data_IF_306511460498
#
_entry.id   IF_306511460498
#
_cell.length_a   1.000
_cell.length_b   1.000
_cell.length_c   1.000
_cell.angle_alpha   90.00
_cell.angle_beta   90.00
_cell.angle_gamma   90.00
#
_symmetry.space_group_name_H-M   'P 1'
#
loop_
_entity.id
_entity.type
_entity.pdbx_description
1 polymer ?
#
# COMPACT_ATOMS: atom_id res chain seq x y z
N UNK A 1 -31.66 41.57 -23.47
CA UNK A 1 -30.26 41.33 -23.56
C UNK A 1 -29.70 40.97 -22.77
N UNK A 2 -29.81 39.65 -22.58
CA UNK A 2 -28.76 38.54 -21.65
C UNK A 2 -28.70 38.72 -19.94
N UNK A 3 -29.23 38.53 -19.44
CA UNK A 3 -29.65 36.95 -18.41
C UNK A 3 -28.22 36.67 -17.61
N UNK A 4 -28.70 36.63 -16.13
CA UNK A 4 -27.53 36.36 -15.02
C UNK A 4 -27.50 34.96 -15.03
N UNK A 5 -26.07 34.88 -14.84
CA UNK A 5 -25.69 33.15 -14.68
C UNK A 5 -25.58 33.12 -13.44
N UNK A 6 -25.97 32.01 -12.79
CA UNK A 6 -26.14 31.20 -11.37
C UNK A 6 -24.73 30.99 -11.59
N UNK A 7 -23.99 31.13 -10.36
CA UNK A 7 -22.88 29.89 -10.05
C UNK A 7 -23.39 28.89 -9.09
N UNK A 8 -23.59 27.54 -10.42
CA UNK A 8 -24.02 26.66 -9.78
C UNK A 8 -22.68 25.54 -9.50
N UNK A 9 -22.43 25.93 -7.78
CA UNK A 9 -21.46 24.97 -7.55
C UNK A 9 -22.15 23.61 -6.80
N UNK A 10 -22.48 23.00 -8.15
CA UNK A 10 -22.83 21.57 -7.50
C UNK A 10 -22.02 20.86 -6.64
N UNK A 11 -21.59 21.30 -5.63
CA UNK A 11 -20.88 19.78 -4.56
C UNK A 11 -21.50 19.26 -3.91
N UNK A 12 -21.29 18.03 -4.92
CA UNK A 12 -21.55 16.99 -4.44
C UNK A 12 -21.04 16.13 -2.82
N UNK A 13 -21.55 16.59 -1.86
CA UNK A 13 -21.12 16.66 -0.84
C UNK A 13 -21.49 14.95 -0.48
N UNK A 14 -21.00 13.99 -0.62
CA UNK A 14 -21.57 12.46 -0.39
C UNK A 14 -20.70 12.89 1.94
N UNK A 15 -22.40 12.57 2.43
CA UNK A 15 -22.27 12.14 3.49
C UNK A 15 -21.06 10.82 4.19
N UNK A 16 -20.48 10.73 4.61
CA UNK A 16 -19.89 9.46 5.24
C UNK A 16 -20.67 8.63 5.63
N UNK A 17 -20.96 7.52 4.97
CA UNK A 17 -21.83 6.83 4.45
C UNK A 17 -21.47 5.68 5.81
N UNK A 18 -22.65 4.97 6.36
CA UNK A 18 -22.36 4.60 7.86
C UNK A 18 -20.96 3.43 7.46
N UNK A 19 -20.03 3.34 8.30
CA UNK A 19 -18.76 2.22 8.38
C UNK A 19 -19.83 0.84 8.76
N UNK A 20 -20.30 0.25 7.74
CA UNK A 20 -20.81 -1.09 8.37
C UNK A 20 -19.08 -1.64 8.39
N UNK A 21 -18.78 -2.07 9.52
CA UNK A 21 -17.92 -3.19 9.95
C UNK A 21 -18.21 -3.94 8.88
N UNK A 22 -18.07 -4.74 8.43
CA UNK A 22 -18.32 -6.12 7.93
C UNK A 22 -17.69 -6.68 8.73
N UNK A 23 -18.08 -8.24 9.72
CA UNK A 23 -17.85 -8.91 10.52
C UNK A 23 -16.89 -9.77 9.25
N UNK A 24 -15.92 -9.31 9.94
CA UNK A 24 -14.76 -10.22 9.25
C UNK A 24 -15.02 -11.18 10.11
N UNK A 25 -15.56 -12.51 9.48
CA UNK A 25 -15.55 -13.56 10.18
C UNK A 25 -14.20 -14.55 10.63
N UNK A 26 -14.53 -14.18 11.77
CA UNK A 26 -12.94 -14.76 12.37
C UNK A 26 -13.10 -16.51 12.18
N UNK A 27 -13.03 -17.16 11.26
CA UNK A 27 -12.97 -18.09 10.60
C UNK A 27 -11.95 -19.03 10.89
N UNK A 28 -12.09 -19.74 12.21
CA UNK A 28 -11.19 -20.33 12.86
C UNK A 28 -10.73 -21.75 11.47
N UNK A 29 -10.13 -21.28 10.30
CA UNK A 29 -9.61 -22.43 10.00
C UNK A 29 -8.18 -22.49 10.68
N UNK A 30 -7.88 -22.95 11.56
CA UNK A 30 -7.07 -24.19 11.85
C UNK A 30 -6.23 -24.47 10.83
N UNK A 31 -5.69 -23.73 9.92
CA UNK A 31 -4.58 -24.66 9.07
C UNK A 31 -3.18 -24.83 9.85
N UNK A 32 -3.53 -25.88 10.92
CA UNK A 32 -2.28 -26.49 11.58
C UNK A 32 -1.70 -27.04 10.58
N UNK A 33 -0.43 -26.23 10.43
CA UNK A 33 0.80 -26.92 9.53
C UNK A 33 0.94 -25.87 8.31
N UNK A 34 0.20 -24.65 8.33
CA UNK A 34 0.17 -23.64 7.27
C UNK A 34 1.53 -22.85 7.88
N UNK A 35 2.39 -22.88 6.77
CA UNK A 35 3.51 -21.59 6.79
C UNK A 35 3.42 -20.04 6.94
N UNK A 36 4.56 -19.62 8.15
CA UNK A 36 4.61 -18.16 8.19
C UNK A 36 4.97 -17.58 7.19
N UNK A 37 4.57 -16.71 6.40
CA UNK A 37 5.42 -15.88 4.97
C UNK A 37 5.44 -14.42 5.39
N UNK A 38 6.73 -14.04 4.78
CA UNK A 38 7.07 -12.86 5.28
C UNK A 38 6.60 -12.02 3.98
N UNK A 39 5.72 -11.50 3.55
CA UNK A 39 5.37 -10.36 2.87
C UNK A 39 5.63 -8.68 2.51
N UNK A 40 6.51 -8.26 1.46
CA UNK A 40 6.49 -6.76 1.49
C UNK A 40 5.50 -6.57 0.62
N UNK A 41 4.41 -5.65 1.76
CA UNK A 41 3.45 -4.87 0.61
C UNK A 41 4.32 -3.15 0.61
N UNK A 42 4.61 -3.10 -0.74
CA UNK A 42 4.89 -1.37 -1.30
C UNK A 42 3.12 -1.00 -1.40
N UNK A 43 3.28 0.57 -1.37
CA UNK A 43 1.82 1.46 -0.71
C UNK A 43 1.32 0.55 0.23
N UNK A 44 1.75 0.44 1.26
CA UNK A 44 1.04 0.17 2.42
C UNK A 44 0.08 0.66 2.98
N UNK A 45 0.43 1.74 3.11
CA UNK A 45 -0.72 3.12 3.79
C UNK A 45 -1.59 3.44 3.08
N UNK A 46 -1.53 2.88 1.67
CA UNK A 46 -2.81 3.36 0.60
C UNK A 46 -4.09 2.36 0.92
N UNK A 47 -5.08 2.69 0.20
CA UNK A 47 -6.41 2.05 0.61
C UNK A 47 -6.35 0.71 0.58
N UNK A 48 -5.87 0.20 -1.21
CA UNK A 48 -5.77 -1.21 -0.99
C UNK A 48 -4.56 -1.79 -0.52
N UNK A 49 -3.17 -1.39 -0.50
CA UNK A 49 -2.30 -1.79 0.51
C UNK A 49 -2.69 -2.22 1.89
N UNK A 50 -3.47 -1.37 2.82
CA UNK A 50 -3.75 -1.45 4.38
C UNK A 50 -4.74 -2.44 4.22
N UNK A 51 -5.44 -2.80 3.46
CA UNK A 51 -6.59 -3.34 3.58
C UNK A 51 -6.27 -5.11 3.53
N UNK A 52 -4.86 -5.13 2.45
CA UNK A 52 -4.18 -6.60 1.77
C UNK A 52 -3.53 -6.82 3.12
N UNK A 53 -2.80 -5.97 3.58
CA UNK A 53 -1.69 -5.85 5.25
C UNK A 53 -2.51 -6.32 6.23
N UNK A 54 -3.72 -5.85 6.68
CA UNK A 54 -4.70 -6.76 7.77
C UNK A 54 -5.07 -7.69 7.47
N UNK A 55 -5.61 -8.08 6.27
CA UNK A 55 -5.70 -9.19 5.63
C UNK A 55 -4.84 -10.46 6.21
N UNK A 56 -3.87 -10.14 5.63
CA UNK A 56 -2.15 -10.87 5.54
C UNK A 56 -1.82 -11.53 6.98
N UNK A 57 -2.10 -10.42 8.20
CA UNK A 57 -1.82 -10.70 9.42
C UNK A 57 -2.71 -11.11 9.87
N UNK A 58 -3.88 -10.72 9.73
CA UNK A 58 -5.28 -11.80 10.30
C UNK A 58 -5.52 -13.17 9.82
N UNK A 59 -4.34 -13.18 8.46
CA UNK A 59 -3.97 -14.99 8.90
C UNK A 59 -2.83 -16.09 9.29
N UNK A 60 -2.10 -14.53 10.16
CA UNK A 60 -1.26 -15.14 10.78
C UNK A 60 0.17 -15.43 9.86
N UNK A 61 0.26 -14.08 9.04
CA UNK A 61 2.01 -13.43 7.88
C UNK A 61 2.22 -12.51 8.85
N UNK A 62 3.49 -12.33 8.49
CA UNK A 62 4.44 -11.13 8.99
C UNK A 62 4.13 -10.38 7.79
N UNK A 63 3.98 -8.92 7.46
CA UNK A 63 3.98 -7.74 7.13
C UNK A 63 4.87 -6.63 7.31
N UNK A 64 6.15 -6.51 5.99
CA UNK A 64 6.64 -5.04 6.28
C UNK A 64 5.84 -4.39 5.15
N UNK A 65 5.50 -3.02 5.43
CA UNK A 65 4.86 -1.54 4.88
C UNK A 65 5.68 -1.01 4.30
N UNK A 66 5.95 -0.92 2.91
CA UNK A 66 6.67 0.22 2.77
C UNK A 66 5.89 1.47 1.80
N UNK A 67 5.97 2.92 2.15
CA UNK A 67 5.39 3.69 1.38
C UNK A 67 5.74 5.18 1.80
N UNK A 68 5.85 6.00 0.73
CA UNK A 68 6.47 7.16 1.09
C UNK A 68 5.36 8.39 1.45
N UNK A 69 4.24 8.27 1.75
CA UNK A 69 3.00 8.87 2.28
C UNK A 69 2.19 10.07 1.40
N UNK A 70 3.15 9.93 0.04
CA UNK A 70 2.72 11.03 -0.90
C UNK A 70 1.25 10.76 -1.10
N UNK A 71 0.49 9.52 -0.76
CA UNK A 71 -0.69 9.64 -0.74
C UNK A 71 -1.61 8.86 0.06
N UNK A 72 -0.75 7.82 0.18
CA UNK A 72 -0.91 7.29 1.76
C UNK A 72 -1.46 7.55 2.99
N UNK A 73 -2.12 7.10 3.68
CA UNK A 73 -1.79 8.06 5.34
C UNK A 73 -2.00 7.16 6.01
N UNK A 74 -1.23 6.95 7.51
CA UNK A 74 -0.47 6.29 8.63
C UNK A 74 -2.08 6.05 9.36
N UNK A 75 -2.89 6.82 9.41
CA UNK A 75 -3.97 6.32 10.06
C UNK A 75 -4.75 5.24 9.51
N UNK A 76 -4.43 4.38 7.87
CA UNK A 76 -5.22 3.12 7.44
C UNK A 76 -4.10 2.17 8.13
N UNK A 77 -2.84 2.62 9.04
CA UNK A 77 -2.33 1.53 9.56
C UNK A 77 -2.83 0.97 10.72
N UNK A 78 -3.74 1.47 11.41
CA UNK A 78 -4.03 1.86 12.82
C UNK A 78 -4.13 0.03 12.96
N UNK A 79 -4.65 -0.53 12.40
CA UNK A 79 -4.90 -2.33 12.40
C UNK A 79 -3.81 -3.13 12.39
N UNK A 80 -3.62 -3.18 11.26
CA UNK A 80 -2.16 -3.78 11.41
C UNK A 80 -0.90 -3.28 12.46
N UNK A 81 -0.91 -2.38 12.87
CA UNK A 81 -0.28 -1.57 14.02
C UNK A 81 -0.40 -2.36 15.36
N UNK A 82 -1.38 -3.01 15.35
CA UNK A 82 -2.26 -3.70 16.61
C UNK A 82 -1.50 -5.21 16.82
N UNK A 83 -1.10 -5.89 15.58
CA UNK A 83 -0.32 -7.07 15.35
C UNK A 83 1.43 -6.87 16.02
N UNK A 84 1.61 -5.92 16.42
CA UNK A 84 2.96 -5.95 17.06
C UNK A 84 3.97 -6.29 16.39
N UNK A 85 4.78 -6.99 16.65
CA UNK A 85 6.04 -7.68 15.75
C UNK A 85 5.96 -8.05 14.29
N UNK A 86 4.48 -8.66 14.15
CA UNK A 86 4.59 -9.46 13.25
C UNK A 86 4.21 -8.56 11.41
N UNK A 87 4.18 -7.01 12.08
CA UNK A 87 3.93 -5.30 11.55
C UNK A 87 4.83 -4.52 11.69
N UNK A 88 5.80 -4.48 10.26
CA UNK A 88 6.57 -3.20 10.00
C UNK A 88 6.47 -2.09 9.45
N UNK A 89 6.52 -1.23 9.40
CA UNK A 89 6.30 0.16 8.60
C UNK A 89 7.85 1.02 8.52
N UNK A 90 7.76 1.18 6.84
CA UNK A 90 9.07 2.14 6.31
C UNK A 90 8.66 2.84 5.65
N UNK A 91 8.33 4.06 5.85
CA UNK A 91 8.34 5.25 5.62
C UNK A 91 9.64 5.37 4.40
N UNK A 92 9.75 5.04 2.93
CA UNK A 92 10.08 5.10 2.46
C UNK A 92 9.43 5.25 0.77
N UNK A 93 10.44 5.79 -0.27
CA UNK A 93 10.84 5.82 -1.48
C UNK A 93 10.84 4.99 -2.02
N UNK A 94 10.24 4.15 -3.36
CA UNK A 94 10.63 2.54 -3.86
C UNK A 94 11.65 3.30 -4.96
N UNK A 95 12.19 4.30 -4.96
CA UNK A 95 13.48 4.83 -5.66
C UNK A 95 14.58 4.80 -4.82
N UNK A 96 14.69 4.81 -3.84
CA UNK A 96 15.65 4.67 -2.23
C UNK A 96 16.66 3.45 -2.96
N UNK A 97 17.82 4.28 -2.42
CA UNK A 97 19.15 3.13 -2.45
C UNK A 97 19.25 2.86 -1.33
N UNK A 98 17.88 2.56 -0.47
CA UNK A 98 17.82 2.25 1.09
C UNK A 98 16.49 0.59 0.54
N UNK A 99 16.37 0.47 -0.55
CA UNK A 99 15.75 -0.36 -0.32
C UNK A 99 16.25 -1.96 -0.73
N UNK A 100 17.33 -2.12 -1.30
CA UNK A 100 18.11 -3.20 -1.38
C UNK A 100 18.21 -3.49 0.32
N UNK A 101 19.29 -2.38 1.12
CA UNK A 101 19.29 -3.21 2.60
C UNK A 101 18.37 -3.51 3.26
N UNK A 102 17.00 -3.17 2.70
CA UNK A 102 15.90 -3.45 3.57
C UNK A 102 15.21 -4.81 3.15
N UNK A 103 15.50 -4.95 1.71
CA UNK A 103 15.44 -6.47 1.63
C UNK A 103 16.29 -7.70 2.32
N UNK A 104 17.11 -6.99 1.76
CA UNK A 104 18.66 -8.07 2.53
C UNK A 104 18.49 -8.22 4.23
N UNK A 105 18.29 -7.38 5.34
CA UNK A 105 18.04 -7.27 5.96
C UNK A 105 16.69 -7.94 6.54
N UNK A 106 15.37 -7.87 5.89
CA UNK A 106 13.90 -8.70 6.13
C UNK A 106 13.88 -9.76 5.34
N UNK A 107 14.38 -9.77 4.63
CA UNK A 107 14.24 -11.46 3.41
C UNK A 107 12.88 -11.32 3.25
N UNK A 108 11.80 -10.95 2.80
CA UNK A 108 10.61 -10.73 2.51
C UNK A 108 10.20 -12.20 1.24
N UNK A 109 9.37 -13.02 1.51
CA UNK A 109 9.24 -14.28 0.51
C UNK A 109 8.62 -13.65 -0.35
N UNK A 110 7.67 -12.77 -0.26
CA UNK A 110 6.03 -12.42 -1.39
C UNK A 110 6.57 -10.89 -1.79
N UNK A 111 6.41 -10.19 -2.64
CA UNK A 111 6.21 -8.89 -2.88
C UNK A 111 4.82 -8.78 -3.49
N UNK A 112 3.65 -7.75 -2.99
CA UNK A 112 2.50 -7.20 -3.45
C UNK A 112 2.76 -5.62 -3.64
N UNK A 113 3.15 -5.39 -5.24
CA UNK A 113 3.42 -4.07 -5.65
C UNK A 113 2.16 -3.27 -5.72
N UNK A 114 1.66 -2.66 -4.64
CA UNK A 114 0.97 -1.58 -4.89
C UNK A 114 0.71 0.03 -4.60
N UNK A 115 2.34 0.10 -4.51
CA UNK A 115 2.84 1.77 -4.36
C UNK A 115 3.28 2.38 -6.26
N UNK A 116 2.08 3.36 -6.00
CA UNK A 116 2.00 3.91 -7.27
C UNK A 116 1.96 5.38 -7.36
N UNK A 117 2.16 6.07 -8.24
CA UNK A 117 1.52 7.55 -8.62
C UNK A 117 0.15 7.19 -9.74
N UNK A 118 -0.91 7.10 -9.00
CA UNK A 118 -2.04 7.07 -9.52
C UNK A 118 -3.03 7.68 -10.23
N UNK A 119 -2.39 9.60 -10.06
CA UNK A 119 -2.82 10.21 -10.44
C UNK A 119 -2.94 10.72 -11.76
N UNK A 120 -4.17 10.71 -12.42
CA UNK A 120 -4.56 10.98 -14.10
C UNK A 120 -3.67 12.15 -14.62
N UNK A 121 -4.09 13.10 -13.81
CA UNK A 121 -4.12 14.57 -14.49
C UNK A 121 -2.38 14.78 -14.19
N UNK A 122 -1.86 14.19 -12.88
CA UNK A 122 -0.40 14.69 -12.36
C UNK A 122 0.23 13.83 -13.72
N UNK A 123 -0.33 12.66 -14.50
CA UNK A 123 0.83 12.07 -15.19
C UNK A 123 0.94 12.76 -16.52
N UNK A 124 -0.46 13.39 -16.80
CA UNK A 124 -0.23 14.10 -17.91
C UNK A 124 0.51 15.34 -17.44
N UNK A 125 0.43 15.90 -16.45
CA UNK A 125 1.11 17.04 -16.26
C UNK A 125 2.99 17.06 -16.37
N UNK A 126 3.44 15.84 -15.47
CA UNK A 126 4.86 15.44 -14.98
C UNK A 126 4.95 14.10 -15.39
N UNK A 127 5.25 13.63 -17.11
CA UNK A 127 4.91 12.10 -17.16
C UNK A 127 6.50 11.66 -16.78
N UNK A 128 7.69 12.68 -16.37
CA UNK A 128 8.94 12.17 -15.68
C UNK A 128 8.76 11.69 -14.70
N UNK A 129 8.16 12.51 -13.86
CA UNK A 129 8.01 11.81 -12.75
C UNK A 129 6.62 10.49 -12.58
N UNK A 130 5.61 10.97 -13.54
CA UNK A 130 5.02 9.58 -13.51
C UNK A 130 5.88 8.16 -13.72
N UNK A 131 6.62 8.18 -14.89
CA UNK A 131 7.47 6.86 -15.21
C UNK A 131 8.33 6.93 -14.23
N UNK A 132 9.40 7.68 -13.27
CA UNK A 132 10.06 7.55 -12.75
C UNK A 132 9.41 6.66 -11.22
N UNK A 133 8.63 7.40 -10.67
CA UNK A 133 7.54 6.40 -9.88
C UNK A 133 7.32 4.83 -9.85
N UNK A 134 6.51 4.98 -11.33
CA UNK A 134 5.68 4.05 -11.74
C UNK A 134 6.64 2.39 -12.64
N UNK A 135 8.09 3.09 -13.12
CA UNK A 135 8.30 2.33 -14.07
C UNK A 135 9.93 2.62 -13.12
N UNK A 136 10.58 3.37 -12.79
CA UNK A 136 11.88 2.94 -11.97
C UNK A 136 11.57 2.69 -10.61
N UNK A 137 10.60 2.62 -9.82
CA UNK A 137 10.26 2.42 -9.03
C UNK A 137 10.23 0.69 -8.63
N UNK A 138 9.33 0.38 -9.45
CA UNK A 138 8.87 -0.95 -10.06
C UNK A 138 10.13 -1.92 -10.73
N UNK A 139 11.07 -1.58 -11.33
CA UNK A 139 12.38 -1.77 -11.66
C UNK A 139 13.30 -2.29 -10.23
N UNK A 140 13.08 -1.38 -9.59
CA UNK A 140 13.98 -0.99 -8.22
C UNK A 140 13.65 -2.17 -7.27
N UNK A 141 12.05 -2.09 -6.96
CA UNK A 141 11.52 -3.69 -6.49
C UNK A 141 11.81 -4.76 -7.18
N UNK A 142 11.60 -4.93 -8.47
CA UNK A 142 12.18 -6.29 -8.95
C UNK A 142 13.96 -6.56 -9.27
N UNK A 143 14.87 -5.42 -8.84
CA UNK A 143 15.85 -5.80 -8.98
C UNK A 143 16.37 -6.63 -7.03
N UNK A 144 15.41 -5.65 -6.31
CA UNK A 144 15.76 -6.47 -4.83
C UNK A 144 15.02 -7.27 -5.36
N UNK A 145 13.97 -8.29 -5.90
CA UNK A 145 13.27 -8.88 -5.47
C UNK A 145 14.41 -10.38 -5.97
N UNK A 146 14.70 -9.92 -7.12
CA UNK A 146 15.67 -10.94 -7.88
C UNK A 146 17.50 -11.26 -7.19
N UNK A 147 17.47 -10.10 -6.47
CA UNK A 147 18.76 -10.30 -5.82
C UNK A 147 18.82 -10.93 -4.37
N UNK A 148 17.65 -11.47 -4.10
CA UNK A 148 17.21 -11.80 -2.62
C UNK A 148 16.41 -13.31 -2.80
N UNK A 149 15.68 -13.13 -3.86
CA UNK A 149 15.12 -15.07 -4.31
C UNK A 149 13.86 -14.80 -3.78
N UNK A 150 12.94 -13.51 -3.69
CA UNK A 150 11.83 -13.54 -3.91
C UNK A 150 11.03 -14.57 -4.80
N UNK A 151 9.88 -15.21 -4.06
CA UNK A 151 9.63 -16.87 -4.85
C UNK A 151 7.88 -16.14 -5.38
#
# INVERSE_FOLDING_TARGET
MHRQRGDDRGGWSFPPGPRRAIPVRRGSRSRAGARVIAYLVTGGAGFIGSHLSDRLLAEGHRVLAVDDLSTGRIANLAEARSYGSEFTFFNMDLRSDGLLQLFERHQPEVVMHLGAQSGVRRSLDDPAFDASVNIMGLLNVMECSVKIGVR
#
